data_IF_081939771271
#
_entry.id   IF_081939771271
#
_cell.length_a   1.000
_cell.length_b   1.000
_cell.length_c   1.000
_cell.angle_alpha   90.00
_cell.angle_beta   90.00
_cell.angle_gamma   90.00
#
_symmetry.space_group_name_H-M   'P 1'
#
loop_
_entity.id
_entity.type
_entity.pdbx_description
1 polymer ?
#
# COMPACT_ATOMS: atom_id res chain seq x y z
N UNK A 1 3.76 -3.87 22.75
CA UNK A 1 3.81 -2.51 23.39
C UNK A 1 3.88 -2.42 24.56
N UNK A 2 4.72 -1.47 25.21
CA UNK A 2 4.87 -1.38 27.06
C UNK A 2 3.69 -1.16 27.48
N UNK A 3 3.22 -2.11 28.89
CA UNK A 3 1.91 -2.16 29.09
C UNK A 3 1.09 -0.86 29.43
N UNK A 4 2.02 0.74 29.88
CA UNK A 4 1.11 1.50 30.03
C UNK A 4 0.22 2.60 28.36
N UNK A 5 1.06 2.36 27.60
CA UNK A 5 1.01 2.18 26.16
C UNK A 5 -0.49 1.77 25.86
N UNK A 6 -0.88 1.03 25.84
CA UNK A 6 -1.94 -0.07 25.69
C UNK A 6 -3.41 0.63 26.78
N UNK A 7 -2.74 0.78 27.67
CA UNK A 7 -4.31 1.68 28.61
C UNK A 7 -4.29 2.81 27.85
N UNK A 8 -3.49 3.87 27.32
CA UNK A 8 -3.68 5.13 26.64
C UNK A 8 -4.41 5.07 25.19
N UNK A 9 -3.78 3.82 24.36
CA UNK A 9 -4.86 3.72 23.76
C UNK A 9 -6.19 3.15 23.59
N UNK A 10 -6.69 2.13 24.21
CA UNK A 10 -7.53 2.02 24.65
C UNK A 10 -8.86 3.15 25.51
N UNK A 11 -7.99 4.55 25.80
CA UNK A 11 -8.62 5.24 26.77
C UNK A 11 -9.20 6.49 25.18
N UNK A 12 -8.46 6.29 24.15
CA UNK A 12 -8.62 7.18 22.75
C UNK A 12 -7.77 8.46 22.97
N UNK A 13 -7.34 8.61 24.39
CA UNK A 13 -6.77 10.21 24.58
C UNK A 13 -5.01 10.35 23.83
N UNK A 14 -5.49 10.29 22.22
CA UNK A 14 -3.95 10.55 21.71
C UNK A 14 -4.34 10.94 20.05
N UNK A 15 -3.82 11.98 19.52
CA UNK A 15 -4.13 12.88 17.92
C UNK A 15 -3.21 11.43 17.61
N UNK A 16 -1.58 11.54 17.72
CA UNK A 16 -1.28 10.61 16.63
C UNK A 16 -0.94 9.26 17.34
N UNK A 17 -0.64 8.28 16.42
CA UNK A 17 0.37 7.19 16.87
C UNK A 17 1.39 7.11 15.45
N UNK A 18 2.36 6.94 16.30
CA UNK A 18 3.86 6.80 15.47
C UNK A 18 3.99 5.23 15.69
N UNK A 19 4.31 4.60 15.24
CA UNK A 19 5.13 3.05 15.02
C UNK A 19 5.58 2.21 14.01
N UNK A 20 6.46 1.29 14.11
CA UNK A 20 6.79 0.41 12.86
C UNK A 20 6.04 -1.08 12.38
N UNK A 21 6.22 -1.45 11.58
CA UNK A 21 5.34 -2.12 10.62
C UNK A 21 5.25 -3.85 11.54
N UNK A 22 5.89 -4.00 12.36
CA UNK A 22 6.83 -4.91 13.28
C UNK A 22 5.21 -5.09 14.56
N UNK A 23 5.18 -3.85 14.92
CA UNK A 23 3.86 -2.97 15.87
C UNK A 23 3.08 -3.41 15.26
N UNK A 24 2.43 -3.05 13.89
CA UNK A 24 0.90 -3.06 13.25
C UNK A 24 0.56 -4.17 13.13
N UNK A 25 1.79 -5.35 12.59
CA UNK A 25 1.54 -6.97 12.75
C UNK A 25 1.20 -7.03 14.13
N UNK A 26 2.12 -7.11 14.89
CA UNK A 26 1.87 -7.80 16.54
C UNK A 26 1.12 -7.67 17.42
N UNK A 27 0.69 -6.11 17.50
CA UNK A 27 -0.67 -5.69 18.49
C UNK A 27 -1.77 -5.55 17.48
N UNK A 28 -2.07 -6.27 15.91
CA UNK A 28 -3.19 -5.95 15.28
C UNK A 28 -4.35 -5.90 16.33
N UNK A 29 -4.60 -6.62 17.07
CA UNK A 29 -5.63 -7.03 18.17
C UNK A 29 -6.37 -5.78 18.95
N UNK A 30 -5.35 -5.09 19.30
CA UNK A 30 -5.57 -3.61 20.23
C UNK A 30 -5.88 -2.89 18.57
N UNK A 31 -4.56 -2.37 17.82
CA UNK A 31 -5.23 -0.96 17.17
C UNK A 31 -5.78 -1.43 15.76
N UNK A 32 -6.32 -2.71 15.75
CA UNK A 32 -7.44 -3.03 14.65
C UNK A 32 -8.87 -2.29 15.06
N UNK A 33 -8.98 -2.39 16.60
CA UNK A 33 -9.98 -2.26 17.17
C UNK A 33 -10.41 -0.45 16.91
N UNK A 34 -9.38 0.52 16.96
CA UNK A 34 -9.30 1.83 16.76
C UNK A 34 -9.62 2.00 15.19
N UNK A 35 -11.29 3.03 14.70
CA UNK A 35 -11.17 3.51 13.47
C UNK A 35 -10.16 5.06 13.40
N UNK A 36 -9.29 4.35 12.68
CA UNK A 36 -8.45 5.17 11.78
C UNK A 36 -8.85 6.56 10.81
N UNK A 37 -8.28 7.47 11.22
CA UNK A 37 -9.45 8.74 10.66
C UNK A 37 -8.12 8.93 8.83
N UNK A 38 -6.74 8.99 9.64
CA UNK A 38 -5.99 8.76 8.33
C UNK A 38 -4.88 7.56 8.64
N UNK A 39 -4.22 6.83 7.90
CA UNK A 39 -2.83 6.50 7.91
C UNK A 39 -2.20 6.33 6.21
N UNK A 40 -0.70 6.81 7.07
CA UNK A 40 0.46 7.17 6.48
C UNK A 40 1.44 6.36 6.73
N UNK A 41 1.83 5.38 5.63
CA UNK A 41 2.54 4.46 5.06
C UNK A 41 4.01 5.29 4.42
N UNK A 42 5.42 5.42 5.57
CA UNK A 42 6.73 5.75 4.61
C UNK A 42 7.31 4.82 4.51
N UNK A 43 8.28 4.81 3.02
CA UNK A 43 9.15 3.99 2.46
C UNK A 43 8.48 2.34 2.04
N UNK A 44 7.10 3.78 0.81
CA UNK A 44 6.48 2.39 0.50
C UNK A 44 7.00 1.58 -0.47
N UNK A 45 8.23 1.77 -0.85
CA UNK A 45 8.82 0.55 -1.21
C UNK A 45 8.98 -1.14 -0.72
N UNK A 46 8.73 -1.11 0.52
CA UNK A 46 8.42 -1.85 1.76
C UNK A 46 7.27 -2.75 1.27
N UNK A 47 6.25 -2.10 0.59
CA UNK A 47 5.10 -2.33 0.24
C UNK A 47 4.58 -3.18 -0.97
N UNK A 48 6.02 -3.45 -2.17
CA UNK A 48 5.85 -3.36 -3.35
C UNK A 48 6.08 -5.19 -3.27
N UNK A 49 6.22 -6.24 -2.56
CA UNK A 49 5.74 -7.45 -2.80
C UNK A 49 4.34 -7.69 -2.51
N UNK A 50 3.41 -7.83 -3.90
CA UNK A 50 2.01 -8.08 -3.60
C UNK A 50 1.56 -9.39 -2.65
N UNK A 51 2.59 -10.08 -2.21
CA UNK A 51 2.40 -10.98 -1.12
C UNK A 51 2.84 -10.26 0.68
N UNK A 52 2.83 -9.26 0.56
CA UNK A 52 3.55 -8.78 1.73
C UNK A 52 2.10 -8.52 2.96
N UNK A 53 2.91 -9.63 4.04
CA UNK A 53 1.98 -9.63 4.86
C UNK A 53 1.41 -7.98 5.82
N UNK A 54 2.00 -7.10 5.30
CA UNK A 54 1.42 -6.01 5.88
C UNK A 54 0.43 -5.63 5.29
N UNK A 55 0.36 -5.34 3.81
CA UNK A 55 -0.65 -4.79 2.93
C UNK A 55 -1.80 -5.83 3.64
N UNK A 56 -2.04 -6.68 3.47
CA UNK A 56 -3.06 -7.80 4.02
C UNK A 56 -3.30 -7.64 5.23
N UNK A 57 -2.57 -7.56 6.58
CA UNK A 57 -3.33 -7.38 7.72
C UNK A 57 -3.87 -5.79 7.40
N UNK A 58 -3.13 -5.06 6.97
CA UNK A 58 -3.76 -3.10 6.77
C UNK A 58 -4.59 -3.18 6.31
N UNK A 59 -5.33 -4.16 5.14
CA UNK A 59 -6.70 -4.27 4.11
C UNK A 59 -7.31 -4.87 4.98
N UNK A 60 -7.27 -5.96 5.81
CA UNK A 60 -8.46 -6.81 6.62
C UNK A 60 -8.62 -6.29 7.57
N UNK A 61 -7.57 -5.93 8.46
CA UNK A 61 -7.68 -5.31 10.10
C UNK A 61 -8.32 -3.85 10.31
N UNK A 62 -7.50 -3.28 9.53
CA UNK A 62 -7.63 -1.80 9.79
C UNK A 62 -8.24 -0.93 8.72
N UNK A 63 -9.48 0.03 9.31
CA UNK A 63 -10.59 0.74 8.75
C UNK A 63 -9.55 2.31 8.91
N UNK A 64 -9.25 2.71 7.69
CA UNK A 64 -8.41 3.65 7.53
C UNK A 64 -9.48 4.62 6.16
N UNK A 65 -10.11 5.43 5.62
CA UNK A 65 -10.79 5.63 4.34
C UNK A 65 -9.68 6.68 3.77
N UNK A 66 -8.59 7.26 4.88
CA UNK A 66 -7.65 7.78 3.95
C UNK A 66 -6.52 7.21 4.54
N UNK A 67 -5.36 7.18 2.93
CA UNK A 67 -4.54 6.52 3.23
C UNK A 67 -3.50 7.10 2.36
N UNK A 68 -2.33 7.74 2.53
CA UNK A 68 -1.14 7.96 2.15
C UNK A 68 -0.12 7.03 1.93
N UNK A 69 1.01 7.21 0.94
CA UNK A 69 1.87 6.22 0.58
C UNK A 69 3.28 7.00 0.23
N UNK A 70 4.19 7.11 1.66
CA UNK A 70 5.01 8.26 1.11
C UNK A 70 6.68 7.05 0.58
N UNK A 71 7.31 7.49 -0.53
CA UNK A 71 8.37 6.70 -1.00
C UNK A 71 9.47 7.58 -1.80
N UNK A 72 10.98 7.35 -1.30
CA UNK A 72 11.89 8.52 -1.85
C UNK A 72 12.32 7.73 -3.11
N UNK A 73 12.30 6.26 -3.30
CA UNK A 73 12.28 5.30 -4.71
C UNK A 73 11.68 5.19 -5.68
N UNK A 74 12.44 5.52 -7.04
CA UNK A 74 10.96 5.14 -7.70
C UNK A 74 10.98 3.74 -7.89
N UNK A 75 9.38 3.69 -8.52
CA UNK A 75 8.66 1.84 -8.47
C UNK A 75 10.03 1.45 -10.10
N UNK A 76 9.91 0.06 -9.86
CA UNK A 76 10.52 -0.81 -10.72
C UNK A 76 9.97 -1.14 -11.74
N UNK A 77 8.87 -0.59 -12.21
CA UNK A 77 8.40 -0.62 -13.34
C UNK A 77 7.37 -2.38 -14.11
N UNK A 78 7.28 -2.38 -12.45
CA UNK A 78 6.65 -4.29 -12.50
C UNK A 78 5.11 -3.65 -12.55
N UNK A 79 3.73 -4.25 -13.11
CA UNK A 79 2.61 -4.68 -12.86
C UNK A 79 2.77 -5.11 -11.06
N UNK A 80 3.12 -5.49 -10.67
CA UNK A 80 2.53 -6.39 -9.38
C UNK A 80 3.38 -5.62 -8.45
N UNK A 81 4.09 -5.19 -8.68
CA UNK A 81 4.37 -4.04 -7.95
C UNK A 81 4.01 -2.85 -7.73
N UNK A 82 3.27 -2.40 -8.60
CA UNK A 82 2.52 -1.04 -8.91
C UNK A 82 0.68 -1.29 -8.77
N UNK A 83 0.28 -2.91 -8.69
CA UNK A 83 -0.67 -3.27 -8.42
C UNK A 83 -0.60 -3.13 -6.78
N UNK A 84 -0.07 -3.31 -5.87
CA UNK A 84 0.72 -3.76 -4.39
C UNK A 84 0.15 -2.30 -3.95
N UNK A 85 1.05 -1.26 -4.86
CA UNK A 85 0.59 0.25 -3.78
C UNK A 85 -0.92 0.90 -4.29
N UNK A 86 -1.69 -0.04 -5.15
CA UNK A 86 -2.60 0.47 -6.32
C UNK A 86 -3.68 -0.04 -4.61
N UNK A 87 -3.48 -1.48 -4.91
CA UNK A 87 -4.45 -1.99 -3.95
C UNK A 87 -4.54 -1.76 -2.16
N UNK A 88 -3.25 -1.02 -2.08
CA UNK A 88 -3.12 -0.65 -0.54
C UNK A 88 -3.63 0.87 -0.33
N UNK A 89 -3.71 1.98 -1.53
CA UNK A 89 -4.37 2.95 -1.45
C UNK A 89 -6.07 2.87 -1.66
N UNK A 90 -6.23 1.64 -2.73
CA UNK A 90 -8.13 1.80 -3.03
C UNK A 90 -8.08 0.44 -3.43
N UNK A 91 -7.97 -0.18 -1.98
CA UNK A 91 -8.36 -1.79 -1.66
C UNK A 91 -9.72 -2.39 -2.20
N UNK A 92 -10.76 -1.62 -2.28
CA UNK A 92 -12.27 -2.07 -2.93
C UNK A 92 -12.07 -1.60 -4.29
N UNK A 93 -11.20 -1.15 -5.04
CA UNK A 93 -11.41 -0.68 -6.96
C UNK A 93 -10.08 -2.06 -7.03
N UNK A 94 -8.67 -2.50 -6.50
CA UNK A 94 -7.55 -3.19 -7.26
C UNK A 94 -7.53 -4.74 -5.86
N UNK A 95 -8.89 -4.88 -5.92
CA UNK A 95 -8.84 -6.47 -5.38
C UNK A 95 -7.95 -7.49 -5.96
N UNK A 96 -7.72 -7.66 -7.19
CA UNK A 96 -7.51 -8.84 -7.89
C UNK A 96 -5.88 -8.48 -8.88
N UNK A 97 -4.97 -8.86 -8.40
CA UNK A 97 -3.54 -8.42 -9.38
C UNK A 97 -3.95 -8.82 -11.06
N UNK A 98 -4.35 -10.04 -11.06
CA UNK A 98 -5.23 -11.10 -12.46
C UNK A 98 -5.72 -10.05 -13.26
N UNK A 99 -6.77 -9.23 -12.40
CA UNK A 99 -7.61 -8.24 -13.30
C UNK A 99 -7.13 -7.23 -13.57
N UNK A 100 -6.17 -7.12 -12.38
CA UNK A 100 -5.64 -5.48 -12.68
C UNK A 100 -4.33 -5.62 -14.22
N UNK A 101 -3.79 -6.85 -14.61
CA UNK A 101 -2.87 -6.95 -15.15
C UNK A 101 -3.54 -7.17 -16.51
N UNK A 102 -4.83 -7.83 -16.64
CA UNK A 102 -6.17 -8.00 -18.17
C UNK A 102 -6.40 -6.55 -18.37
N UNK A 103 -7.02 -5.79 -17.11
CA UNK A 103 -7.36 -4.65 -17.43
C UNK A 103 -5.88 -3.72 -18.30
N UNK A 104 -4.92 -3.40 -17.45
CA UNK A 104 -3.61 -3.42 -18.22
C UNK A 104 -3.27 -3.27 -19.74
N UNK A 105 -3.25 -4.44 -19.77
CA UNK A 105 -3.06 -5.35 -20.98
C UNK A 105 -3.81 -5.19 -22.21
N UNK A 106 -5.32 -4.99 -22.03
CA UNK A 106 -6.51 -4.66 -22.51
C UNK A 106 -6.26 -3.89 -23.87
N UNK A 107 -5.92 -2.97 -23.52
CA UNK A 107 -5.79 -1.84 -24.42
C UNK A 107 -4.98 -2.37 -25.53
N UNK A 108 -3.57 -3.19 -25.32
CA UNK A 108 -1.84 -3.33 -26.30
C UNK A 108 -2.49 -4.69 -26.80
N UNK A 109 -3.11 -5.30 -26.18
CA UNK A 109 -4.03 -6.69 -27.02
C UNK A 109 -4.96 -6.38 -28.42
N UNK A 110 -5.36 -5.16 -28.81
CA UNK A 110 -5.51 -5.19 -29.73
C UNK A 110 -4.88 -3.98 -30.85
N UNK A 111 -3.53 -3.73 -30.89
CA UNK A 111 -2.02 -3.38 -31.54
C UNK A 111 -1.44 -3.80 -31.96
N UNK A 112 -0.80 -5.36 -31.57
CA UNK A 112 0.10 -5.95 -31.45
C UNK A 112 1.50 -5.83 -31.61
N UNK A 113 1.66 -4.96 -30.80
CA UNK A 113 3.00 -4.38 -30.24
C UNK A 113 3.29 -5.05 -28.93
N UNK A 114 4.06 -6.07 -28.66
CA UNK A 114 4.94 -6.41 -27.68
C UNK A 114 5.64 -5.37 -26.93
N UNK A 115 4.78 -4.44 -26.02
CA UNK A 115 5.08 -3.71 -24.77
C UNK A 115 5.90 -4.34 -23.78
N UNK A 116 7.60 -3.89 -24.35
CA UNK A 116 8.46 -4.15 -23.25
C UNK A 116 7.97 -3.05 -22.11
N UNK A 117 8.18 -3.08 -20.94
CA UNK A 117 7.75 -2.11 -19.87
C UNK A 117 8.43 -0.46 -19.80
N UNK A 118 9.00 -0.42 -20.91
CA UNK A 118 10.06 0.96 -21.44
C UNK A 118 9.12 2.46 -21.37
N UNK A 119 7.47 1.97 -21.39
CA UNK A 119 6.57 3.00 -21.52
C UNK A 119 6.86 3.94 -20.05
N UNK A 120 7.39 3.58 -18.69
CA UNK A 120 7.68 4.19 -17.58
C UNK A 120 9.07 5.24 -17.42
N UNK A 121 9.98 3.98 -18.34
CA UNK A 121 11.22 4.66 -18.41
C UNK A 121 11.43 6.43 -18.91
N UNK A 122 10.21 6.68 -19.98
CA UNK A 122 10.06 7.47 -20.72
C UNK A 122 9.62 8.98 -20.52
N UNK A 123 9.21 8.49 -18.85
CA UNK A 123 8.60 10.02 -18.67
C UNK A 123 10.01 10.30 -17.95
N UNK A 124 10.70 9.59 -17.35
CA UNK A 124 12.19 10.25 -16.46
C UNK A 124 13.72 10.58 -17.63
N UNK A 125 13.15 10.54 -18.45
CA UNK A 125 14.39 11.00 -19.67
C UNK A 125 13.89 12.50 -20.20
N UNK A 126 13.07 13.15 -20.20
CA UNK A 126 12.42 14.25 -20.93
C UNK A 126 12.53 15.54 -19.74
N UNK A 127 13.20 15.37 -18.46
CA UNK A 127 14.09 16.86 -18.14
C UNK A 127 15.46 16.79 -18.08
N UNK A 128 16.02 16.86 -18.94
CA UNK A 128 17.13 17.59 -19.34
C UNK A 128 17.60 18.19 -20.14
#
# INVERSE_FOLDING_TARGET
>A
MRRGLVAQLRSGKFNVLLTTYEYIIKDKQILAKIRWKYMIVDEGHRMKNHHCKLTQVLNTHYVAPRRLLLTGTPLQNKLPELWALLNFLLPTIFKSCNTFEQWFNAPFAMTGERVSVKCISTVQGKVR
#
